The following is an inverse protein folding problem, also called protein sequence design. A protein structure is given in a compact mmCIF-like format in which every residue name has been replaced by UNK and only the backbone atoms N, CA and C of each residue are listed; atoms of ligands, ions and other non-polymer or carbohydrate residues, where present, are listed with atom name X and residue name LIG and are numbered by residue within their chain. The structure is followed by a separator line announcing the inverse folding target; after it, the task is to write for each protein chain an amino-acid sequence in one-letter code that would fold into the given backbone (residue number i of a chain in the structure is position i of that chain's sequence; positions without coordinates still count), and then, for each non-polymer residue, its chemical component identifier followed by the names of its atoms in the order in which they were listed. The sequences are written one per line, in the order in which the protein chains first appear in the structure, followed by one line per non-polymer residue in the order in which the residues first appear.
data_IF_427977927834
#
_entry.id   IF_427977927834
#
_cell.length_a   1.000
_cell.length_b   1.000
_cell.length_c   1.000
_cell.angle_alpha   90.00
_cell.angle_beta   90.00
_cell.angle_gamma   90.00
#
_symmetry.space_group_name_H-M   'P 1'
#
loop_
_entity.id
_entity.type
_entity.pdbx_description
1 polymer ?
#
# COMPACT_ATOMS: atom_id res chain seq x y z
N UNK A 1 20.24 -78.94 2.51
CA UNK A 1 20.11 -78.15 3.46
C UNK A 1 20.63 -76.73 2.84
N UNK A 2 19.22 -75.91 2.34
CA UNK A 2 19.89 -74.74 1.42
C UNK A 2 19.34 -73.60 2.15
N UNK A 3 20.72 -72.65 2.29
CA UNK A 3 20.33 -71.55 3.42
C UNK A 3 19.90 -70.56 2.69
N UNK A 4 18.49 -70.20 2.88
CA UNK A 4 17.66 -68.65 2.31
C UNK A 4 18.67 -67.59 2.79
N UNK A 5 18.45 -66.95 2.00
CA UNK A 5 19.35 -65.22 1.84
C UNK A 5 18.14 -64.51 2.23
N UNK A 6 18.16 -63.58 3.46
CA UNK A 6 17.47 -62.88 3.75
C UNK A 6 17.26 -61.64 2.56
N UNK A 7 16.30 -61.10 2.40
CA UNK A 7 16.77 -59.82 2.27
C UNK A 7 16.69 -58.27 2.40
N UNK A 8 17.77 -58.28 1.79
CA UNK A 8 18.24 -56.44 2.58
C UNK A 8 17.41 -55.22 2.76
N UNK A 9 17.36 -55.26 3.75
CA UNK A 9 15.88 -54.24 4.36
C UNK A 9 16.39 -52.67 3.38
N UNK A 10 15.90 -52.23 2.66
CA UNK A 10 16.06 -50.98 2.23
C UNK A 10 16.20 -50.05 3.25
N UNK A 11 17.69 -49.42 3.50
CA UNK A 11 18.21 -48.08 4.11
C UNK A 11 17.47 -47.09 3.73
N UNK A 12 16.09 -46.64 4.32
CA UNK A 12 15.18 -45.59 4.28
C UNK A 12 16.10 -44.62 4.55
N UNK A 13 16.90 -43.48 3.56
CA UNK A 13 17.50 -42.49 3.78
C UNK A 13 16.84 -40.99 4.46
N UNK A 14 16.49 -41.35 5.77
CA UNK A 14 15.79 -40.60 6.14
C UNK A 14 15.81 -38.87 6.34
N UNK A 15 17.32 -38.71 5.86
CA UNK A 15 17.44 -37.18 5.44
C UNK A 15 17.21 -36.60 3.99
N UNK A 16 16.90 -37.59 2.82
CA UNK A 16 16.58 -37.54 2.12
C UNK A 16 14.91 -36.74 2.00
N UNK A 17 14.20 -37.22 2.44
CA UNK A 17 12.84 -37.24 3.39
C UNK A 17 12.23 -35.75 3.34
N UNK A 18 13.59 -35.29 4.70
CA UNK A 18 13.80 -33.76 5.68
C UNK A 18 13.91 -33.28 4.48
N UNK A 19 15.38 -33.56 3.41
CA UNK A 19 15.30 -32.18 2.25
C UNK A 19 13.68 -32.24 1.60
N UNK A 20 13.13 -32.95 1.06
CA UNK A 20 12.28 -32.51 0.53
C UNK A 20 11.30 -31.70 0.89
N UNK A 21 10.61 -32.50 2.57
CA UNK A 21 9.81 -31.59 3.59
C UNK A 21 10.16 -30.40 3.34
N UNK A 22 11.25 -30.36 3.50
CA UNK A 22 12.10 -28.56 3.93
C UNK A 22 11.88 -27.88 2.39
N UNK A 23 11.93 -28.33 1.40
CA UNK A 23 11.96 -27.33 0.01
C UNK A 23 10.80 -27.59 -0.62
N UNK A 24 9.45 -28.57 0.25
CA UNK A 24 8.52 -28.54 -0.35
C UNK A 24 7.57 -27.38 0.62
N UNK A 25 7.99 -27.19 1.85
CA UNK A 25 7.67 -26.33 3.16
C UNK A 25 8.17 -24.59 2.44
N UNK A 26 9.62 -24.54 1.63
CA UNK A 26 10.35 -23.71 1.57
C UNK A 26 9.49 -23.56 0.04
N UNK A 27 9.18 -23.66 -0.35
CA UNK A 27 8.29 -23.66 -1.44
C UNK A 27 6.87 -23.11 -1.42
N UNK A 28 6.25 -24.23 -0.32
CA UNK A 28 5.33 -23.18 0.09
C UNK A 28 5.28 -22.35 1.06
N UNK A 29 6.55 -21.96 1.32
CA UNK A 29 5.77 -20.91 2.49
C UNK A 29 6.44 -19.58 1.30
N UNK A 30 7.18 -19.48 0.43
CA UNK A 30 7.69 -18.67 -0.39
C UNK A 30 6.44 -18.24 -1.58
N UNK A 31 6.13 -19.51 -2.04
CA UNK A 31 4.54 -19.36 -2.86
C UNK A 31 3.36 -19.87 -1.79
N UNK A 32 2.79 -19.90 -0.62
CA UNK A 32 2.07 -19.49 0.36
C UNK A 32 2.20 -17.95 1.33
N UNK A 33 3.14 -17.76 1.49
CA UNK A 33 3.01 -16.23 1.57
C UNK A 33 2.37 -15.01 0.23
N UNK A 34 2.73 -15.79 -1.09
CA UNK A 34 1.99 -15.40 -2.13
C UNK A 34 0.47 -15.69 -1.89
N UNK A 35 0.52 -16.81 -1.52
CA UNK A 35 -1.20 -17.35 -1.60
C UNK A 35 -1.98 -17.00 -0.26
N UNK A 36 -1.44 -16.67 0.99
CA UNK A 36 -2.28 -15.91 2.61
C UNK A 36 -2.13 -14.52 2.35
N UNK A 37 -1.32 -13.99 1.51
CA UNK A 37 -1.74 -12.21 1.07
C UNK A 37 -2.53 -12.84 -0.13
N UNK A 38 -3.43 -13.61 0.08
CA UNK A 38 -4.51 -13.30 -0.95
C UNK A 38 -4.65 -11.62 -1.65
N UNK A 39 -4.00 -11.08 -2.47
CA UNK A 39 -4.26 -9.86 -3.04
C UNK A 39 -5.25 -11.13 -4.11
N UNK A 40 -6.06 -10.98 -4.10
CA UNK A 40 -7.01 -11.28 -5.17
C UNK A 40 -7.14 -10.00 -5.68
N UNK A 41 -6.47 -10.09 -7.41
CA UNK A 41 -6.61 -9.73 -8.32
C UNK A 41 -7.85 -8.56 -8.63
N UNK A 42 -8.05 -8.02 -8.01
CA UNK A 42 -9.06 -7.59 -7.36
C UNK A 42 -9.84 -6.36 -7.89
N UNK A 43 -10.70 -6.24 -8.18
CA UNK A 43 -11.34 -4.88 -9.37
C UNK A 43 -11.96 -3.94 -7.93
N UNK A 44 -11.45 -3.93 -6.59
CA UNK A 44 -11.95 -3.22 -5.54
C UNK A 44 -10.81 -2.16 -5.87
N UNK A 45 -11.64 -0.65 -5.51
CA UNK A 45 -10.93 0.21 -5.47
C UNK A 45 -10.51 0.73 -3.94
N UNK A 46 -9.27 0.61 -3.40
CA UNK A 46 -9.14 0.99 -2.26
C UNK A 46 -9.54 2.63 -1.53
N UNK A 47 -10.36 2.56 -0.51
CA UNK A 47 -10.79 4.04 -0.71
C UNK A 47 -9.26 5.02 0.39
N UNK A 48 -9.39 6.42 0.45
CA UNK A 48 -8.25 6.86 1.47
C UNK A 48 -8.39 6.19 2.72
N UNK A 49 -7.48 6.48 3.36
CA UNK A 49 -7.12 6.07 5.09
C UNK A 49 -8.09 7.17 5.86
N UNK A 50 -8.69 6.42 7.33
CA UNK A 50 -9.60 7.60 8.18
C UNK A 50 -8.57 8.82 8.24
N UNK A 51 -7.55 8.38 8.75
CA UNK A 51 -6.43 9.58 9.19
C UNK A 51 -6.35 10.65 7.88
N UNK A 52 -6.33 9.87 6.50
CA UNK A 52 -6.06 10.69 5.43
C UNK A 52 -7.07 11.91 5.26
N UNK A 53 -8.76 10.98 5.51
CA UNK A 53 -9.94 11.81 5.90
C UNK A 53 -9.82 12.62 7.03
N UNK A 54 -9.60 12.58 7.78
CA UNK A 54 -9.55 13.71 9.23
C UNK A 54 -8.30 14.48 9.23
N UNK A 55 -7.64 14.43 8.76
CA UNK A 55 -6.34 15.55 8.03
C UNK A 55 -6.74 16.55 6.96
N UNK A 56 -7.35 15.75 5.94
CA UNK A 56 -7.96 16.46 4.64
C UNK A 56 -9.42 17.51 5.05
N UNK A 57 -10.19 17.10 5.75
CA UNK A 57 -10.71 18.22 6.46
C UNK A 57 -10.84 19.36 6.64
N UNK A 58 -10.13 19.68 7.38
CA UNK A 58 -9.57 21.21 8.12
C UNK A 58 -8.87 21.30 7.59
N UNK A 59 -8.00 20.82 6.87
CA UNK A 59 -7.26 21.99 5.18
C UNK A 59 -8.71 22.51 4.53
N UNK A 60 -9.64 21.75 4.21
CA UNK A 60 -10.29 22.39 3.08
C UNK A 60 -11.53 23.24 4.28
N UNK A 61 -11.92 23.30 5.15
CA UNK A 61 -12.70 24.16 6.21
C UNK A 61 -11.77 25.41 6.27
N UNK A 62 -10.51 25.86 6.12
CA UNK A 62 -9.97 26.55 6.26
C UNK A 62 -9.46 27.39 4.90
N UNK A 63 -9.23 26.88 3.69
CA UNK A 63 -9.27 27.35 2.71
C UNK A 63 -10.82 27.85 2.52
N UNK A 64 -12.04 26.54 2.10
CA UNK A 64 -13.06 27.58 2.51
C UNK A 64 -13.76 28.46 3.31
N UNK A 65 -13.55 29.11 4.60
CA UNK A 65 -13.40 29.97 5.50
C UNK A 65 -12.73 31.42 4.54
N UNK A 66 -11.23 31.14 4.47
CA UNK A 66 -10.99 32.22 3.49
C UNK A 66 -11.27 32.50 1.84
N UNK A 67 -11.65 31.80 1.18
CA UNK A 67 -11.95 31.94 -0.39
C UNK A 67 -13.08 32.09 -0.46
N UNK A 68 -14.18 31.56 0.10
CA UNK A 68 -15.74 31.62 0.23
C UNK A 68 -16.40 30.46 -1.10
N UNK A 69 -15.66 29.59 -0.88
CA UNK A 69 -15.73 28.35 -2.11
C UNK A 69 -15.65 26.89 -1.27
N UNK A 70 -16.43 26.11 -1.27
CA UNK A 70 -17.05 24.85 -0.66
C UNK A 70 -15.45 23.73 -1.37
N UNK A 71 -15.04 23.37 -0.85
CA UNK A 71 -14.00 22.23 -1.67
C UNK A 71 -14.23 20.96 -1.10
N UNK A 72 -14.18 20.00 -2.01
CA UNK A 72 -14.68 18.38 -1.72
C UNK A 72 -14.09 17.47 -2.63
N UNK A 73 -14.18 16.64 -2.46
CA UNK A 73 -13.47 14.98 -3.26
C UNK A 73 -14.65 13.83 -2.93
N UNK A 74 -14.06 13.43 -4.30
CA UNK A 74 -15.64 11.96 -5.06
C UNK A 74 -14.73 10.94 -5.15
N UNK A 75 -13.93 9.95 -4.91
CA UNK A 75 -13.37 9.02 -5.34
C UNK A 75 -14.51 7.55 -6.09
N UNK A 76 -14.68 7.17 -6.88
CA UNK A 76 -16.03 6.28 -7.38
C UNK A 76 -15.02 5.27 -8.28
N UNK A 77 -15.45 3.96 -8.75
CA UNK A 77 -15.22 3.12 -9.41
C UNK A 77 -16.26 3.35 -10.44
N UNK A 78 -15.64 2.85 -11.52
CA UNK A 78 -15.73 3.17 -13.24
C UNK A 78 -17.54 2.67 -13.34
N UNK A 79 -17.99 1.58 -12.58
CA UNK A 79 -19.58 1.65 -12.74
C UNK A 79 -20.14 2.80 -12.11
N UNK A 80 -19.64 4.01 -11.22
CA UNK A 80 -19.92 4.98 -10.73
C UNK A 80 -20.74 4.62 -8.84
N UNK A 81 -19.90 3.40 -8.86
CA UNK A 81 -19.92 3.13 -7.14
C UNK A 81 -18.93 4.06 -6.47
N UNK A 82 -20.59 4.86 -5.68
CA UNK A 82 -19.14 5.64 -4.83
C UNK A 82 -17.87 4.83 -3.72
N UNK A 83 -16.99 5.05 -3.98
CA UNK A 83 -15.87 4.55 -2.54
C UNK A 83 -15.69 5.58 -1.59
N UNK A 84 -15.61 6.73 -1.80
CA UNK A 84 -15.36 7.52 -0.44
C UNK A 84 -15.65 9.08 -1.21
N UNK A 85 -16.38 9.88 0.07
CA UNK A 85 -16.76 10.92 -0.33
C UNK A 85 -16.37 11.88 0.44
N UNK A 86 -16.37 13.77 0.44
CA UNK A 86 -16.44 14.33 1.87
C UNK A 86 -16.05 15.99 1.23
N UNK A 87 -15.69 16.58 2.37
CA UNK A 87 -15.68 18.47 2.17
C UNK A 87 -15.36 19.05 2.72
N UNK A 88 -15.23 20.39 3.06
CA UNK A 88 -14.85 20.94 4.27
C UNK A 88 -16.39 21.10 4.76
N UNK A 89 -17.68 20.40 4.84
CA UNK A 89 -17.95 19.98 5.88
C UNK A 89 -18.43 19.08 6.35
N UNK A 90 -17.23 17.99 5.95
CA UNK A 90 -17.05 16.69 6.96
C UNK A 90 -16.35 15.47 5.73
N UNK A 91 -16.01 14.37 6.39
CA UNK A 91 -16.37 13.14 5.80
C UNK A 91 -17.21 12.60 5.60
N UNK A 92 -17.54 12.25 4.25
CA UNK A 92 -18.81 11.61 4.31
C UNK A 92 -20.31 12.83 3.26
N UNK A 93 -19.38 13.94 3.61
CA UNK A 93 -20.80 14.84 2.89
C UNK A 93 -20.01 15.54 1.57
N UNK A 94 -20.45 15.71 0.40
CA UNK A 94 -20.41 16.36 -0.81
C UNK A 94 -20.77 17.51 -0.65
N UNK A 95 -20.00 18.12 -0.89
CA UNK A 95 -20.04 19.49 -2.14
C UNK A 95 -21.53 19.62 -2.90
N UNK A 96 -21.31 18.69 -3.23
CA UNK A 96 -22.37 18.65 -4.56
C UNK A 96 -23.77 18.36 -4.14
N UNK A 97 -24.91 19.68 -4.46
CA UNK A 97 -26.48 19.92 -4.02
C UNK A 97 -26.75 20.03 -2.25
N UNK A 98 -25.44 20.33 -1.85
CA UNK A 98 -25.52 21.11 -0.51
C UNK A 98 -25.74 22.44 -0.44
N UNK A 99 -26.89 22.82 0.46
CA UNK A 99 -27.40 24.09 0.40
C UNK A 99 -26.32 25.29 1.51
N UNK A 100 -25.48 24.74 2.37
CA UNK A 100 -24.26 25.77 2.68
C UNK A 100 -23.13 25.93 1.67
N UNK A 101 -23.16 24.97 1.05
CA UNK A 101 -22.44 25.16 -0.41
C UNK A 101 -22.73 25.60 -1.77
N UNK A 102 -23.29 26.56 -1.96
CA UNK A 102 -23.84 27.47 -3.02
C UNK A 102 -23.22 27.39 -4.36
N UNK A 103 -21.75 27.99 -3.82
CA UNK A 103 -20.33 27.91 -4.68
C UNK A 103 -19.61 26.93 -4.06
N UNK A 104 -18.80 26.41 -5.00
CA UNK A 104 -17.69 24.90 -4.33
C UNK A 104 -17.29 24.64 -5.62
N UNK A 105 -15.93 23.80 -5.66
CA UNK A 105 -15.23 23.08 -6.61
C UNK A 105 -14.32 21.95 -5.78
N UNK A 106 -14.92 20.45 -6.62
CA UNK A 106 -14.85 18.92 -6.65
C UNK A 106 -14.11 18.25 -7.23
N UNK A 107 -13.14 17.25 -6.61
CA UNK A 107 -12.49 16.81 -7.63
C UNK A 107 -12.75 15.46 -7.06
N UNK A 108 -12.99 15.26 -8.77
CA UNK A 108 -13.57 13.45 -8.56
C UNK A 108 -12.77 12.76 -9.74
N UNK A 109 -12.43 11.50 -8.79
CA UNK A 109 -11.74 10.10 -9.45
C UNK A 109 -12.63 9.15 -9.42
N UNK A 110 -12.16 8.21 -10.84
CA UNK A 110 -13.08 7.01 -11.65
C UNK A 110 -12.00 6.32 -11.68
N UNK A 111 -12.31 4.92 -11.13
CA UNK A 111 -10.98 4.30 -10.93
C UNK A 111 -11.67 2.90 -11.76
N UNK A 112 -10.74 2.37 -12.88
CA UNK A 112 -11.29 0.80 -13.19
C UNK A 112 -9.98 -0.01 -12.98
N UNK A 113 -9.96 -0.91 -11.75
CA UNK A 113 -9.26 -1.78 -11.65
C UNK A 113 -9.48 -3.32 -12.87
N UNK A 114 -8.75 -4.00 -13.76
CA UNK A 114 -8.87 -4.40 -14.84
C UNK A 114 -8.61 -6.23 -14.00
N UNK A 115 -9.51 -7.68 -13.99
CA UNK A 115 -8.86 -8.55 -13.31
C UNK A 115 -7.28 -9.00 -13.31
N UNK A 116 -6.71 -9.49 -12.95
CA UNK A 116 -5.26 -9.93 -13.16
C UNK A 116 -5.06 -10.37 -14.14
N UNK A 117 -5.98 -11.78 -14.84
CA UNK A 117 -5.69 -11.87 -15.84
C UNK A 117 -6.89 -11.48 -17.45
N UNK A 118 -6.54 -10.04 -17.11
CA UNK A 118 -6.92 -9.68 -18.37
C UNK A 118 -5.90 -8.81 -19.00
N UNK A 119 -6.10 -8.73 -20.13
CA UNK A 119 -4.36 -8.02 -21.45
C UNK A 119 -4.92 -6.39 -21.22
N UNK A 120 -6.24 -6.10 -20.97
CA UNK A 120 -6.44 -4.31 -20.51
C UNK A 120 -5.92 -3.66 -19.54
N UNK A 121 -5.45 -2.88 -19.44
CA UNK A 121 -5.01 -1.81 -18.50
C UNK A 121 -5.77 -1.27 -17.53
N UNK A 122 -5.67 -1.11 -16.35
CA UNK A 122 -5.92 -0.01 -15.35
C UNK A 122 -6.11 1.10 -15.58
N UNK A 123 -6.94 1.78 -15.39
CA UNK A 123 -7.39 3.33 -15.76
C UNK A 123 -8.33 4.18 -14.55
N UNK A 124 -7.37 5.39 -14.51
CA UNK A 124 -8.18 6.47 -14.22
C UNK A 124 -9.10 7.59 -15.06
N UNK A 125 -9.89 8.19 -14.51
CA UNK A 125 -10.19 9.66 -14.95
C UNK A 125 -10.12 10.28 -13.64
N UNK A 126 -9.80 11.70 -14.06
CA UNK A 126 -9.36 12.73 -12.48
C UNK A 126 -10.49 13.73 -13.90
N UNK A 127 -11.33 14.45 -12.92
CA UNK A 127 -12.01 15.75 -13.29
C UNK A 127 -12.19 16.46 -12.51
N UNK A 128 -12.28 17.99 -12.74
CA UNK A 128 -12.49 19.23 -11.49
C UNK A 128 -13.65 19.35 -11.79
N UNK A 129 -14.47 19.78 -11.31
CA UNK A 129 -15.90 20.14 -11.35
C UNK A 129 -16.23 21.16 -10.29
N UNK A 130 -17.10 22.29 -11.04
CA UNK A 130 -17.43 23.28 -9.80
C UNK A 130 -18.99 23.78 -10.00
N UNK A 131 -19.48 25.00 -9.01
CA UNK A 131 -21.02 25.46 -9.41
C UNK A 131 -21.00 25.90 -10.29
N UNK A 132 -22.19 26.38 -10.96
CA UNK A 132 -23.14 26.76 -11.98
C UNK A 132 -21.69 28.64 -12.34
N UNK A 133 -21.38 29.13 -11.23
CA UNK A 133 -21.17 30.33 -11.11
C UNK A 133 -19.70 30.62 -11.60
N UNK A 134 -18.93 29.25 -11.87
CA UNK A 134 -17.53 29.49 -12.25
C UNK A 134 -17.50 28.93 -13.87
N UNK A 135 -16.26 29.46 -14.18
CA UNK A 135 -16.33 29.40 -15.84
C UNK A 135 -15.41 28.04 -16.13
N UNK A 136 -16.18 27.75 -17.14
CA UNK A 136 -15.51 26.00 -17.37
C UNK A 136 -13.57 25.95 -17.72
N UNK A 137 -13.33 27.25 -18.36
CA UNK A 137 -11.86 27.41 -18.48
C UNK A 137 -11.18 27.50 -17.25
N UNK A 138 -11.40 28.59 -16.07
CA UNK A 138 -10.83 28.31 -15.29
C UNK A 138 -10.58 26.72 -14.69
N UNK A 139 -12.37 26.05 -14.63
CA UNK A 139 -11.69 24.52 -13.74
C UNK A 139 -11.14 23.59 -14.45
N UNK A 140 -10.79 23.61 -15.94
CA UNK A 140 -9.82 23.28 -16.90
C UNK A 140 -8.49 23.82 -16.62
N UNK A 141 -8.30 25.00 -16.22
CA UNK A 141 -6.96 25.37 -15.37
C UNK A 141 -6.40 24.73 -14.36
N UNK A 142 -7.90 24.33 -13.49
CA UNK A 142 -7.32 24.09 -12.41
C UNK A 142 -7.24 22.31 -12.45
N UNK A 143 -8.02 21.76 -13.33
CA UNK A 143 -7.80 20.43 -13.60
C UNK A 143 -6.50 19.93 -14.13
N UNK A 144 -5.62 20.65 -15.26
CA UNK A 144 -4.87 20.48 -15.83
C UNK A 144 -3.79 21.13 -14.66
N UNK A 145 -3.87 21.73 -14.07
CA UNK A 145 -2.65 22.19 -12.81
C UNK A 145 -2.55 20.57 -11.76
N UNK A 146 -3.21 19.98 -11.51
CA UNK A 146 -3.11 18.91 -10.69
C UNK A 146 -1.68 17.75 -11.09
N UNK A 147 -1.48 17.80 -12.34
CA UNK A 147 -0.45 16.86 -12.73
C UNK A 147 0.99 17.53 -12.54
N UNK A 148 0.69 18.65 -12.00
CA UNK A 148 1.83 20.00 -11.87
C UNK A 148 2.51 19.51 -9.88
N UNK A 149 1.78 18.55 -9.91
CA UNK A 149 1.43 18.04 -8.62
C UNK A 149 2.02 16.71 -8.21
N UNK A 150 1.80 15.94 -9.33
CA UNK A 150 2.40 15.32 -9.64
C UNK A 150 0.66 13.71 -9.16
N UNK A 151 0.10 14.98 -9.65
CA UNK A 151 -1.48 13.67 -9.37
C UNK A 151 -2.28 13.76 -10.70
N UNK A 152 -1.43 12.82 -11.68
CA UNK A 152 -1.72 12.46 -12.59
C UNK A 152 -2.68 10.97 -12.78
N UNK A 153 -3.03 10.43 -13.67
CA UNK A 153 -3.71 9.42 -14.07
C UNK A 153 -3.29 7.92 -13.32
N UNK A 154 -1.96 7.70 -13.46
CA UNK A 154 -1.26 6.84 -13.37
C UNK A 154 -0.70 6.19 -11.38
N UNK A 155 -0.64 7.80 -10.92
CA UNK A 155 -0.89 7.70 -9.15
C UNK A 155 -2.16 8.11 -9.01
N UNK A 156 -3.43 8.18 -9.16
CA UNK A 156 -4.61 7.50 -9.01
C UNK A 156 -4.65 6.33 -9.36
N UNK A 157 -4.11 5.41 -9.94
CA UNK A 157 -4.63 4.13 -10.40
C UNK A 157 -3.78 2.98 -9.45
N UNK A 158 -2.68 3.71 -8.96
CA UNK A 158 -1.40 3.00 -7.91
C UNK A 158 -1.59 3.40 -6.30
N UNK A 159 -2.48 4.37 -6.48
CA UNK A 159 -2.41 5.23 -5.27
C UNK A 159 -3.73 6.17 -4.63
N UNK A 160 -5.54 5.54 -4.89
CA UNK A 160 -6.50 6.38 -5.64
C UNK A 160 -6.65 7.07 -4.25
N UNK A 161 -6.40 6.26 -2.55
CA UNK A 161 -6.98 6.57 -1.34
C UNK A 161 -6.52 8.13 -1.17
N UNK A 162 -4.98 8.10 -1.03
CA UNK A 162 -3.76 8.87 -1.16
C UNK A 162 -3.91 10.63 -2.19
N UNK A 163 -4.27 9.99 -3.10
CA UNK A 163 -4.36 10.79 -4.63
C UNK A 163 -5.37 11.65 -4.28
N UNK A 164 -6.71 11.23 -3.88
CA UNK A 164 -8.04 12.02 -4.11
C UNK A 164 -8.18 12.50 -2.74
N UNK A 165 -7.41 12.57 -1.45
CA UNK A 165 -7.09 13.51 -0.71
C UNK A 165 -6.37 14.58 -0.98
N UNK A 166 -4.85 14.18 -1.75
CA UNK A 166 -3.98 15.28 -2.10
C UNK A 166 -4.47 15.99 -3.20
N UNK A 167 -5.01 15.80 -3.99
CA UNK A 167 -5.62 16.36 -4.85
C UNK A 167 -6.65 17.79 -4.15
N UNK A 168 -7.62 16.98 -3.36
CA UNK A 168 -8.41 17.99 -2.87
C UNK A 168 -8.11 19.18 -2.05
N UNK A 169 -6.82 18.66 -1.09
CA UNK A 169 -6.50 19.58 -0.78
C UNK A 169 -5.51 20.84 -1.38
N UNK A 170 -5.18 20.08 -2.49
CA UNK A 170 -4.22 21.48 -3.51
C UNK A 170 -5.49 22.31 -4.79
N UNK A 171 -6.79 22.07 -4.37
CA UNK A 171 -7.29 22.51 -4.97
C UNK A 171 -7.34 24.42 -4.92
N UNK A 172 -7.66 24.75 -3.24
CA UNK A 172 -7.63 25.71 -3.01
C UNK A 172 -6.28 26.99 -3.35
N UNK A 173 -5.46 26.20 -3.67
CA UNK A 173 -3.93 26.50 -4.29
C UNK A 173 -4.76 26.92 -5.81
N UNK A 174 -4.94 25.80 -6.82
CA UNK A 174 -4.95 25.59 -8.08
C UNK A 174 -6.37 26.51 -8.74
N UNK A 175 -7.17 26.83 -7.82
CA UNK A 175 -8.45 28.03 -7.60
C UNK A 175 -7.96 29.67 -7.68
N UNK A 176 -6.99 29.41 -6.57
CA UNK A 176 -6.11 31.10 -6.58
C UNK A 176 -5.46 31.62 -8.10
N UNK A 177 -4.81 29.99 -8.25
CA UNK A 177 -3.12 30.18 -9.69
C UNK A 177 -4.69 30.76 -10.77
N UNK A 178 -5.82 30.02 -10.72
CA UNK A 178 -6.63 30.40 -11.82
C UNK A 178 -7.23 31.69 -11.82
N UNK A 179 -7.31 32.59 -10.53
CA UNK A 179 -7.52 34.06 -10.14
C UNK A 179 -9.04 34.00 -10.02
N UNK A 180 -10.21 32.70 -9.64
CA UNK A 180 -11.49 32.41 -9.21
C UNK A 180 -11.23 32.91 -7.53
N UNK A 181 -10.48 32.91 -6.94
CA UNK A 181 -10.83 32.85 -5.67
C UNK A 181 -8.98 33.94 -5.36
N UNK A 182 -9.16 34.98 -4.06
CA UNK A 182 -8.02 35.05 -3.36
C UNK A 182 -7.31 33.89 -3.13
N UNK A 183 -5.76 34.30 -2.77
CA UNK A 183 -4.85 33.35 -2.03
C UNK A 183 -5.33 32.90 -0.74
N UNK A 184 -5.77 31.73 -0.72
CA UNK A 184 -5.97 31.01 0.73
C UNK A 184 -5.07 31.51 1.75
N UNK A 185 -6.32 31.89 3.16
CA UNK A 185 -5.38 32.06 3.97
C UNK A 185 -4.22 31.39 4.70
N UNK A 186 -2.79 31.72 4.76
CA UNK A 186 -1.80 30.83 4.91
C UNK A 186 -1.95 30.80 6.67
N UNK A 187 -1.75 29.25 7.43
CA UNK A 187 -1.78 29.51 8.74
C UNK A 187 -0.47 30.55 8.98
N UNK A 188 -1.09 31.62 10.30
CA UNK A 188 -0.07 32.35 10.54
C UNK A 188 0.58 31.33 11.78
N UNK A 189 1.65 30.91 12.24
CA UNK A 189 2.17 30.57 12.59
C UNK A 189 2.69 32.06 14.10
N UNK A 190 1.77 31.57 15.36
CA UNK A 190 2.23 33.11 16.31
C UNK A 190 3.95 32.57 16.35
N UNK A 191 4.56 33.82 15.83
CA UNK A 191 5.98 33.83 16.15
C UNK A 191 6.54 33.71 17.52
N UNK A 192 5.65 33.73 18.37
CA UNK A 192 5.75 33.54 20.06
C UNK A 192 5.42 32.54 20.78
N UNK A 193 4.51 31.84 19.80
CA UNK A 193 3.79 30.08 20.54
C UNK A 193 5.20 29.54 20.21
N UNK A 194 5.83 28.89 21.61
CA UNK A 194 6.53 27.53 21.70
C UNK A 194 6.31 26.40 20.61
N UNK A 195 7.33 25.92 19.27
CA UNK A 195 6.73 25.20 18.64
C UNK A 195 6.48 24.10 19.37
N UNK A 196 5.18 23.35 19.05
CA UNK A 196 5.03 21.78 19.59
C UNK A 196 5.70 21.08 18.99
N UNK A 197 6.40 20.45 19.65
CA UNK A 197 6.19 19.06 18.81
C UNK A 197 5.99 18.86 17.92
N UNK A 198 6.56 18.28 16.51
CA UNK A 198 5.79 18.05 15.46
C UNK A 198 5.13 16.28 15.81
N UNK A 199 3.90 16.40 15.16
CA UNK A 199 3.43 14.99 15.65
C UNK A 199 4.21 14.02 15.01
N UNK A 200 4.86 12.25 15.21
CA UNK A 200 5.50 11.51 15.41
C UNK A 200 4.98 11.56 13.78
N UNK A 201 5.80 11.50 12.81
CA UNK A 201 5.39 11.12 11.44
C UNK A 201 5.28 10.05 11.31
N UNK A 202 3.97 9.27 11.30
CA UNK A 202 3.94 7.91 11.00
C UNK A 202 4.85 7.31 10.56
N UNK A 203 5.14 6.49 11.06
CA UNK A 203 6.51 5.47 10.38
C UNK A 203 5.80 4.68 9.00
N UNK A 204 6.02 4.71 7.82
CA UNK A 204 5.80 4.58 6.75
C UNK A 204 6.51 3.65 6.16
N UNK A 205 7.82 3.00 7.63
CA UNK A 205 8.69 2.34 7.70
C UNK A 205 8.24 0.58 7.09
N UNK A 206 7.37 0.26 7.81
CA UNK A 206 6.55 -1.04 7.10
C UNK A 206 5.85 -1.14 5.88
N UNK A 207 5.06 0.06 5.03
CA UNK A 207 4.86 0.12 3.83
C UNK A 207 6.17 0.39 2.37
N UNK A 208 7.42 0.97 2.86
CA UNK A 208 8.24 1.14 2.25
C UNK A 208 9.51 -0.07 2.53
N UNK A 209 9.60 -0.57 3.59
CA UNK A 209 10.22 -1.39 4.13
C UNK A 209 10.12 -3.41 3.85
N UNK A 210 8.53 -3.74 3.49
CA UNK A 210 8.31 -4.68 3.62
C UNK A 210 8.76 -5.69 3.06
N UNK A 211 9.14 -5.69 1.47
CA UNK A 211 9.88 -6.27 0.70
C UNK A 211 11.10 -6.57 0.93
N UNK A 212 11.95 -5.86 1.54
CA UNK A 212 12.80 -5.88 2.12
C UNK A 212 13.21 -6.58 3.44
N UNK A 213 12.15 -6.13 4.25
CA UNK A 213 11.86 -7.48 5.57
C UNK A 213 11.64 -8.59 4.95
N UNK A 214 11.00 -9.08 4.04
CA UNK A 214 10.68 -10.43 3.56
C UNK A 214 11.54 -10.77 3.21
N UNK A 215 12.82 -10.15 2.24
CA UNK A 215 13.84 -11.23 1.76
C UNK A 215 14.97 -11.22 2.89
N UNK A 216 14.70 -10.44 4.02
CA UNK A 216 16.00 -10.40 5.14
C UNK A 216 15.34 -11.65 6.03
N UNK A 217 13.97 -12.18 6.44
CA UNK A 217 13.26 -12.72 7.41
C UNK A 217 13.38 -14.16 6.16
N UNK A 218 13.39 -14.21 5.17
CA UNK A 218 13.38 -15.28 4.19
C UNK A 218 15.15 -15.76 4.20
N UNK A 219 15.89 -15.16 4.26
CA UNK A 219 17.68 -14.89 4.34
C UNK A 219 18.06 -16.06 5.66
N UNK A 220 17.56 -15.01 7.31
CA UNK A 220 18.15 -15.67 8.25
C UNK A 220 17.13 -16.99 8.42
N UNK A 221 16.05 -17.38 7.93
CA UNK A 221 15.63 -18.42 7.54
C UNK A 221 16.48 -19.74 7.53
N UNK A 222 16.68 -19.57 5.75
CA UNK A 222 17.83 -20.32 5.29
C UNK A 222 19.36 -21.05 6.07
N UNK A 223 19.46 -19.25 6.67
CA UNK A 223 20.96 -19.65 7.32
C UNK A 223 21.05 -20.44 8.53
N UNK A 224 19.77 -20.27 8.85
CA UNK A 224 19.95 -21.07 10.41
C UNK A 224 19.49 -22.53 9.63
N UNK A 225 18.85 -22.98 8.95
CA UNK A 225 18.59 -24.01 8.36
C UNK A 225 20.24 -24.80 7.83
N UNK A 226 20.73 -23.95 7.43
CA UNK A 226 21.94 -24.51 7.17
C UNK A 226 23.02 -24.81 8.34
N UNK A 227 22.71 -23.87 9.14
CA UNK A 227 23.74 -24.36 10.81
C UNK A 227 22.70 -25.63 11.77
N UNK A 228 21.52 -26.01 11.20
CA UNK A 228 21.15 -27.01 11.97
C UNK A 228 21.50 -28.15 11.29
N UNK A 229 21.35 -28.25 9.62
CA UNK A 229 21.99 -28.94 9.09
C UNK A 229 23.97 -29.67 9.21
N UNK A 230 24.25 -28.41 8.91
CA UNK A 230 25.66 -28.78 9.89
C UNK A 230 25.89 -29.19 11.15
N UNK A 231 25.31 -28.73 12.22
CA UNK A 231 25.33 -29.62 13.24
C UNK A 231 24.90 -31.00 13.32
N UNK A 232 23.68 -31.11 12.52
CA UNK A 232 23.68 -32.75 12.66
C UNK A 232 24.33 -33.90 11.64
N UNK A 233 24.72 -33.07 10.92
CA UNK A 233 25.88 -33.78 9.94
C UNK A 233 26.92 -33.75 10.74
N UNK A 234 27.12 -33.14 11.08
CA UNK A 234 28.70 -33.25 12.54
C UNK A 234 28.51 -33.75 13.56
N UNK A 235 27.05 -34.25 14.16
CA UNK A 235 27.05 -34.89 15.15
C UNK A 235 27.09 -36.65 14.71
N UNK A 236 26.47 -36.68 12.99
CA UNK A 236 26.59 -37.78 12.80
C UNK A 236 27.56 -38.69 12.37
N UNK A 237 28.64 -37.49 11.75
CA UNK A 237 30.61 -38.05 11.27
C UNK A 237 30.48 -38.11 12.85
N UNK A 238 30.66 -37.47 13.90
CA UNK A 238 31.71 -38.29 15.18
C UNK A 238 30.93 -39.47 15.54
N UNK A 239 29.20 -39.91 15.54
CA UNK A 239 28.68 -41.06 15.50
C UNK A 239 29.45 -42.05 15.05
N UNK A 240 29.71 -41.76 13.55
CA UNK A 240 29.85 -42.59 12.76
C UNK A 240 31.86 -42.97 12.48
N UNK A 241 32.42 -42.12 13.64
CA UNK A 241 34.13 -42.26 14.06
C UNK A 241 34.03 -43.86 14.29
N UNK A 242 34.89 -44.75 13.91
CA UNK A 242 34.70 -45.95 14.69
C UNK A 242 35.89 -45.83 15.67
N UNK A 243 35.78 -46.13 16.93
CA UNK A 243 36.83 -46.56 17.39
C UNK A 243 38.13 -47.58 17.15
N UNK A 244 39.22 -46.85 16.30
CA UNK A 244 40.15 -47.88 16.02
C UNK A 244 40.91 -48.51 17.20
N UNK A 245 40.31 -49.83 17.18
CA UNK A 245 41.26 -50.82 17.45
C UNK A 245 43.05 -50.36 18.19
N UNK A 246 42.91 -50.35 19.52
CA UNK A 246 43.75 -51.32 19.91
C UNK A 246 44.01 -52.82 19.88
N UNK A 247 45.04 -53.49 18.63
CA UNK A 247 45.53 -54.61 18.68
C UNK A 247 46.89 -54.21 19.48
N UNK A 248 46.23 -55.45 21.28
CA UNK A 248 47.39 -55.16 21.70
C UNK A 248 47.93 -56.68 22.25
N UNK A 249 48.80 -56.98 21.73
CA UNK A 249 49.17 -58.69 21.43
C UNK A 249 49.90 -59.05 23.26
N UNK A 250 49.44 -60.23 23.85
CA UNK A 250 50.40 -61.40 24.09
C UNK A 250 49.19 -62.32 24.87
#
# INVERSE_FOLDING_TARGET
MTTAKQPAKAKQNAGAWVVWLVLGATVLVCVGSSILNRDSGGTTVPGPAADERADTVPLLVQAAESQGICYGWRLERSSGAEVSVGSNLGDGVPVTGDARCPRWVEVRARIMYTSSSSESNDWATVTVSGSDDLDRADLWAVDAGLDRFGLDTDTFVDDPGWAICRAAVTLPLLVAEAGVAPPAATPSADPAAPAGALPDAGSDFWRDRWGWLLATAGLLLVAALLITVGFVQRGRQRAATPAGRTRGAR
#
